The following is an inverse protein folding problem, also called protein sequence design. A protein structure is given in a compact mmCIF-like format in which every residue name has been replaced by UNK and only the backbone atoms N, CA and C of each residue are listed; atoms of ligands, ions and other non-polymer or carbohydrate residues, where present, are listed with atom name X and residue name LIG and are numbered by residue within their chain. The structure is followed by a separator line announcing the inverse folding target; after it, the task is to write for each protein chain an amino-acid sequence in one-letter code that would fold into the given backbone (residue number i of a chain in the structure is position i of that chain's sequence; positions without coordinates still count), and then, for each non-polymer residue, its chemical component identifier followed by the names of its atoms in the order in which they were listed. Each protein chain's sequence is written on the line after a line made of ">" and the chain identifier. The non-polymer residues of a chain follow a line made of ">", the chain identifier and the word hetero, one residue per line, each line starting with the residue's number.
data_IF_282869398987
#
_entry.id   IF_282869398987
#
_cell.length_a   1.000
_cell.length_b   1.000
_cell.length_c   1.000
_cell.angle_alpha   90.00
_cell.angle_beta   90.00
_cell.angle_gamma   90.00
#
_symmetry.space_group_name_H-M   'P 1'
#
loop_
_entity.id
_entity.type
_entity.pdbx_description
1 polymer ?
#
# COMPACT_ATOMS: atom_id res chain seq x y z
N UNK A 1 -4.24 -13.75 55.84
CA UNK A 1 -5.45 -12.40 55.81
C UNK A 1 -4.93 -10.81 56.62
N UNK A 2 -3.93 -10.12 55.77
CA UNK A 2 -4.27 -9.12 56.66
C UNK A 2 -5.05 -8.11 55.88
N UNK A 3 -6.14 -7.40 56.10
CA UNK A 3 -7.16 -6.81 55.71
C UNK A 3 -6.93 -5.83 56.34
N UNK A 4 -5.96 -4.44 55.98
CA UNK A 4 -6.01 -3.38 57.11
C UNK A 4 -5.45 -2.32 56.05
N UNK A 5 -6.36 -1.54 56.21
CA UNK A 5 -6.01 -0.10 55.05
C UNK A 5 -4.50 0.36 55.95
N UNK A 6 -4.13 1.13 55.05
CA UNK A 6 -2.66 1.96 55.36
C UNK A 6 -2.95 2.81 56.13
N UNK A 7 -2.56 2.67 57.41
CA UNK A 7 -2.22 3.38 58.47
C UNK A 7 -1.75 5.29 58.23
N UNK A 8 -1.87 6.07 57.81
CA UNK A 8 -1.76 6.97 57.18
C UNK A 8 -0.45 7.73 58.20
N UNK A 9 0.45 6.71 58.29
CA UNK A 9 1.81 7.47 58.51
C UNK A 9 2.59 8.46 58.08
N UNK A 10 2.63 9.60 58.79
CA UNK A 10 3.18 11.19 57.74
C UNK A 10 4.95 10.67 57.22
N UNK A 11 5.48 9.20 56.84
CA UNK A 11 6.61 8.65 56.35
C UNK A 11 6.56 8.82 55.02
N UNK A 12 7.70 9.15 54.49
CA UNK A 12 7.57 9.30 52.94
C UNK A 12 9.13 8.04 52.70
N UNK A 13 7.93 7.75 52.05
CA UNK A 13 8.82 6.45 51.06
C UNK A 13 9.51 6.78 49.55
N UNK A 14 10.60 6.05 49.32
CA UNK A 14 11.25 6.12 48.39
C UNK A 14 10.13 4.99 46.89
N UNK A 15 9.59 5.53 45.74
CA UNK A 15 8.80 4.38 45.42
C UNK A 15 9.87 4.07 43.89
N UNK A 16 10.20 3.16 44.11
CA UNK A 16 11.56 2.67 43.50
C UNK A 16 10.52 0.82 42.67
N UNK A 17 11.58 0.17 41.45
CA UNK A 17 10.71 -0.18 40.54
C UNK A 17 10.38 -1.74 41.11
N UNK A 18 10.77 -2.42 42.10
CA UNK A 18 10.66 -3.07 43.23
C UNK A 18 8.89 -2.79 43.72
N UNK A 19 8.62 -1.56 43.72
CA UNK A 19 6.97 -1.60 43.93
C UNK A 19 6.33 -1.03 43.26
N UNK A 20 6.35 -1.27 41.64
CA UNK A 20 5.56 -1.24 41.14
C UNK A 20 5.25 -2.20 40.35
N UNK A 21 4.03 -2.68 39.87
CA UNK A 21 4.00 -3.78 38.65
C UNK A 21 3.84 -3.05 37.41
N UNK A 22 4.18 -3.69 36.21
CA UNK A 22 3.72 -3.06 35.09
C UNK A 22 2.52 -3.54 34.15
N UNK A 23 2.05 -2.84 33.21
CA UNK A 23 0.59 -3.65 32.54
C UNK A 23 0.66 -5.08 32.43
N UNK A 24 1.99 -5.13 31.78
CA UNK A 24 2.08 -6.23 30.94
C UNK A 24 2.37 -7.83 32.11
N UNK A 25 2.28 -7.80 33.06
CA UNK A 25 3.10 -8.18 34.52
C UNK A 25 1.71 -9.74 34.84
N UNK A 26 2.30 -11.20 34.82
CA UNK A 26 1.39 -11.70 35.66
C UNK A 26 1.87 -11.95 37.01
N UNK A 27 0.87 -11.81 38.06
CA UNK A 27 1.11 -12.31 39.39
C UNK A 27 1.20 -13.37 39.62
N UNK A 28 2.40 -14.37 39.95
CA UNK A 28 2.44 -15.85 40.86
C UNK A 28 2.65 -15.86 42.12
N UNK A 29 2.54 -16.87 42.63
CA UNK A 29 3.09 -17.05 43.89
C UNK A 29 2.09 -16.35 44.82
N UNK A 30 0.89 -15.29 44.69
CA UNK A 30 0.31 -14.41 45.85
C UNK A 30 -1.26 -14.71 45.40
N UNK A 31 -2.28 -14.92 45.81
CA UNK A 31 -3.82 -14.85 45.79
C UNK A 31 -4.37 -13.86 45.26
N UNK A 32 -4.19 -12.76 45.80
CA UNK A 32 -4.03 -11.13 45.54
C UNK A 32 -3.19 -10.30 46.07
N UNK A 33 -3.05 -9.28 45.08
CA UNK A 33 -2.35 -7.95 45.49
C UNK A 33 -3.57 -6.36 45.47
N UNK A 34 -3.29 -5.64 46.40
CA UNK A 34 -3.97 -4.08 46.23
C UNK A 34 -3.28 -3.26 45.94
N UNK A 35 -3.07 -1.87 44.96
CA UNK A 35 -2.42 -0.88 44.54
C UNK A 35 -3.04 0.14 43.82
N UNK A 36 -2.48 0.99 43.40
CA UNK A 36 -3.06 2.27 43.09
C UNK A 36 -2.09 2.29 41.68
N UNK A 37 -3.65 2.35 40.57
CA UNK A 37 -3.00 3.00 39.46
C UNK A 37 -2.05 4.08 39.45
N UNK A 38 -1.00 4.08 39.00
CA UNK A 38 -0.16 5.37 38.80
C UNK A 38 -0.35 5.69 37.00
N UNK A 39 0.15 4.77 36.29
CA UNK A 39 0.33 5.25 34.94
C UNK A 39 -1.12 3.95 34.41
N UNK A 40 -1.76 4.84 33.29
CA UNK A 40 -2.86 3.90 32.38
C UNK A 40 -2.40 4.36 30.98
N UNK A 41 -3.40 3.46 30.25
CA UNK A 41 -3.32 3.49 28.92
C UNK A 41 -1.23 3.51 28.31
N UNK A 42 -1.83 4.82 27.02
CA UNK A 42 -0.10 4.59 26.30
C UNK A 42 0.58 5.01 27.38
N UNK A 43 0.46 5.75 28.43
CA UNK A 43 1.51 6.64 29.36
C UNK A 43 2.28 5.26 30.18
N UNK A 44 1.81 4.03 30.35
CA UNK A 44 2.55 3.02 30.77
C UNK A 44 3.59 2.79 30.32
N UNK A 45 4.92 1.98 31.29
CA UNK A 45 6.25 1.73 30.17
C UNK A 45 6.01 1.04 28.95
N UNK A 46 5.07 -0.09 28.78
CA UNK A 46 4.34 -1.25 28.17
C UNK A 46 4.08 -0.36 27.01
N UNK A 47 2.98 0.59 27.22
CA UNK A 47 2.77 1.18 25.85
C UNK A 47 3.55 2.19 25.36
N UNK A 48 4.28 2.90 25.88
CA UNK A 48 5.29 3.85 25.62
C UNK A 48 6.13 2.75 24.85
N UNK A 49 6.40 1.70 25.15
CA UNK A 49 7.12 0.51 24.06
C UNK A 49 6.58 -0.04 23.05
N UNK A 50 5.85 0.21 23.28
CA UNK A 50 4.44 -0.04 21.42
C UNK A 50 5.26 0.80 20.73
N UNK A 51 6.03 1.04 19.76
CA UNK A 51 5.89 1.60 18.25
C UNK A 51 4.77 1.89 18.05
N UNK A 52 4.54 2.76 17.12
CA UNK A 52 3.52 3.02 16.15
C UNK A 52 3.29 1.95 14.95
N UNK A 53 2.33 1.46 15.08
CA UNK A 53 2.05 0.14 14.14
C UNK A 53 2.56 0.89 12.55
N UNK A 54 3.76 0.34 12.58
CA UNK A 54 4.10 0.66 11.10
C UNK A 54 3.27 -0.33 9.68
N UNK A 55 2.47 0.37 9.17
CA UNK A 55 1.90 -0.61 7.87
C UNK A 55 2.95 -1.28 7.65
N UNK A 56 3.00 -2.38 7.67
CA UNK A 56 3.58 -3.66 7.22
C UNK A 56 3.37 -3.94 5.46
N UNK A 57 3.71 -2.26 4.35
CA UNK A 57 3.45 -2.76 3.33
C UNK A 57 4.49 -3.82 2.81
N UNK A 58 4.50 -4.94 2.48
CA UNK A 58 4.91 -6.30 2.40
C UNK A 58 5.64 -5.79 1.08
N UNK A 59 7.21 -6.42 1.12
CA UNK A 59 8.56 -6.43 0.09
C UNK A 59 7.52 -6.57 -1.06
N UNK A 60 7.03 -7.72 -1.75
CA UNK A 60 6.09 -7.92 -2.56
C UNK A 60 5.28 -7.04 -3.48
N UNK A 61 4.94 -5.99 -2.43
CA UNK A 61 3.51 -4.81 -2.93
C UNK A 61 4.79 -3.57 -3.70
N UNK A 62 5.89 -3.94 -3.23
CA UNK A 62 6.90 -2.68 -4.00
C UNK A 62 7.32 -3.64 -5.08
N UNK A 63 7.59 -4.97 -5.15
CA UNK A 63 8.21 -5.53 -6.83
C UNK A 63 7.16 -5.63 -7.22
N UNK A 64 5.73 -5.60 -7.06
CA UNK A 64 4.38 -5.64 -8.03
C UNK A 64 4.36 -4.39 -8.67
N UNK A 65 4.86 -3.15 -8.02
CA UNK A 65 4.80 -1.93 -8.37
C UNK A 65 6.07 -1.53 -9.61
N UNK A 66 7.23 -2.09 -9.38
CA UNK A 66 7.75 -2.08 -10.35
C UNK A 66 7.49 -2.60 -11.38
N UNK A 67 7.26 -4.06 -11.83
CA UNK A 67 6.83 -5.18 -12.33
C UNK A 67 5.67 -4.11 -13.40
N UNK A 68 5.00 -3.50 -12.55
CA UNK A 68 3.52 -2.73 -13.13
C UNK A 68 4.11 -2.08 -14.36
N UNK A 69 4.96 -0.81 -13.51
CA UNK A 69 6.11 0.07 -14.94
C UNK A 69 6.61 -0.49 -15.56
N UNK A 70 7.06 -1.41 -15.81
CA UNK A 70 8.01 -2.48 -16.68
C UNK A 70 6.89 -2.66 -18.01
N UNK A 71 5.84 -3.34 -17.31
CA UNK A 71 4.74 -3.56 -18.37
C UNK A 71 3.95 -2.56 -19.01
N UNK A 72 3.87 -1.26 -18.16
CA UNK A 72 3.76 0.20 -18.96
C UNK A 72 4.95 0.14 -19.95
N UNK A 73 5.97 0.56 -19.99
CA UNK A 73 7.38 0.54 -20.76
C UNK A 73 7.16 -0.39 -22.39
N UNK A 74 6.93 -1.34 -21.91
CA UNK A 74 7.06 -2.74 -22.85
C UNK A 74 5.48 -2.15 -24.15
N UNK A 75 4.36 -1.90 -23.20
CA UNK A 75 2.85 -1.81 -23.92
C UNK A 75 3.39 -0.49 -24.68
N UNK A 76 3.71 0.19 -24.16
CA UNK A 76 3.97 2.07 -25.21
C UNK A 76 5.26 1.47 -26.06
N UNK A 77 5.95 0.55 -25.85
CA UNK A 77 7.09 0.64 -27.31
C UNK A 77 5.97 -0.81 -28.34
N UNK A 78 5.39 -1.60 -27.81
CA UNK A 78 4.35 -2.78 -28.55
C UNK A 78 3.90 -1.50 -29.63
N UNK A 79 2.79 -0.69 -28.80
CA UNK A 79 1.73 0.05 -29.53
C UNK A 79 2.49 1.33 -30.75
N UNK A 80 3.45 1.70 -30.29
CA UNK A 80 4.20 2.79 -30.89
C UNK A 80 4.34 1.80 -32.31
N UNK A 81 5.32 0.59 -31.73
CA UNK A 81 5.69 0.03 -33.29
C UNK A 81 4.73 -0.61 -34.47
N UNK A 82 3.67 -0.97 -33.79
CA UNK A 82 2.30 -1.70 -34.56
C UNK A 82 1.66 -0.04 -35.00
N UNK A 83 1.44 0.56 -34.59
CA UNK A 83 1.03 2.34 -35.05
C UNK A 83 1.61 2.73 -35.96
N UNK A 84 2.99 2.44 -35.83
CA UNK A 84 3.84 3.36 -37.03
C UNK A 84 3.66 1.94 -38.46
N UNK A 85 3.80 0.93 -37.92
CA UNK A 85 3.80 -0.17 -38.91
C UNK A 85 2.41 -0.14 -39.54
N UNK A 86 1.05 0.01 -38.99
CA UNK A 86 -0.08 0.10 -39.34
C UNK A 86 -0.64 1.58 -40.63
N UNK A 87 0.26 2.63 -39.93
CA UNK A 87 -0.13 3.87 -40.33
C UNK A 87 1.09 3.68 -41.70
N UNK A 88 2.37 3.42 -42.02
CA UNK A 88 2.80 2.89 -43.19
C UNK A 88 2.40 2.13 -44.27
N UNK A 89 1.28 1.20 -43.50
CA UNK A 89 0.38 -0.07 -44.62
C UNK A 89 -0.62 0.89 -44.60
N UNK A 90 -1.11 2.02 -43.80
CA UNK A 90 -2.24 2.70 -44.24
C UNK A 90 -2.06 3.37 -45.60
N UNK A 91 -1.41 3.94 -45.62
CA UNK A 91 -0.50 5.54 -46.80
C UNK A 91 -0.16 4.26 -47.58
N UNK A 92 0.53 3.07 -48.08
CA UNK A 92 0.60 2.25 -48.81
C UNK A 92 -0.51 1.71 -50.05
N UNK A 93 -1.20 0.82 -48.74
CA UNK A 93 -2.24 0.23 -49.33
C UNK A 93 -3.89 0.74 -49.24
N UNK A 94 -3.94 1.19 -48.30
CA UNK A 94 -5.20 1.81 -47.48
C UNK A 94 -5.48 3.00 -48.80
N UNK A 95 -4.58 3.16 -49.13
CA UNK A 95 -5.31 4.62 -49.93
C UNK A 95 -6.05 4.17 -51.06
N UNK A 96 -5.15 3.01 -51.46
CA UNK A 96 -5.88 2.09 -52.86
C UNK A 96 -7.37 1.68 -52.88
N UNK A 97 -8.03 1.26 -51.79
CA UNK A 97 -9.30 0.29 -51.34
C UNK A 97 -9.79 1.75 -51.44
N UNK A 98 -10.89 1.29 -52.84
CA UNK A 98 -12.36 2.30 -52.90
C UNK A 98 -13.30 1.89 -51.89
N UNK A 99 -13.31 0.98 -51.18
CA UNK A 99 -14.34 0.66 -50.17
C UNK A 99 -13.76 1.00 -48.79
N UNK A 100 -12.71 1.66 -48.48
CA UNK A 100 -11.88 1.95 -46.68
C UNK A 100 -12.51 3.41 -47.02
N UNK A 101 -13.44 4.12 -47.71
CA UNK A 101 -13.80 5.82 -48.08
C UNK A 101 -12.91 6.47 -46.89
N UNK A 102 -11.34 6.58 -47.21
CA UNK A 102 -11.18 7.64 -46.01
C UNK A 102 -11.20 9.03 -46.72
N UNK A 103 -11.31 10.22 -45.74
CA UNK A 103 -12.05 11.28 -45.90
C UNK A 103 -10.40 12.20 -46.83
N UNK A 104 -10.77 12.98 -48.20
CA UNK A 104 -9.70 13.18 -48.86
C UNK A 104 -8.97 14.57 -48.07
N UNK A 105 -9.46 15.25 -46.87
CA UNK A 105 -8.40 15.77 -46.36
C UNK A 105 -8.05 15.22 -44.64
N UNK A 106 -6.71 14.84 -44.47
CA UNK A 106 -5.90 14.12 -43.68
C UNK A 106 -6.42 15.35 -42.44
N UNK A 107 -7.02 14.70 -41.23
CA UNK A 107 -6.72 15.45 -40.29
C UNK A 107 -5.78 15.12 -39.11
N UNK A 108 -4.99 16.13 -38.92
CA UNK A 108 -3.61 16.36 -37.88
C UNK A 108 -3.85 14.60 -36.98
N UNK A 109 -4.85 14.38 -36.52
CA UNK A 109 -5.27 13.39 -35.34
C UNK A 109 -4.94 11.72 -36.02
N UNK A 110 -5.03 12.22 -37.18
CA UNK A 110 -5.17 11.00 -37.80
C UNK A 110 -3.95 9.75 -37.91
N UNK A 111 -2.82 9.99 -37.57
CA UNK A 111 -1.57 9.63 -37.06
C UNK A 111 -1.55 8.80 -35.68
N UNK A 112 -2.59 9.56 -34.93
CA UNK A 112 -3.05 8.94 -33.67
C UNK A 112 -3.83 7.91 -33.14
N UNK A 113 -4.83 8.23 -34.06
CA UNK A 113 -5.97 7.15 -34.34
C UNK A 113 -5.54 5.45 -33.98
N UNK A 114 -4.86 5.43 -35.05
CA UNK A 114 -4.29 3.81 -35.32
C UNK A 114 -3.39 3.52 -33.73
N UNK A 115 -2.89 4.09 -33.11
CA UNK A 115 -1.95 3.43 -32.46
C UNK A 115 -2.38 3.66 -31.02
N UNK A 116 -3.53 4.59 -31.02
CA UNK A 116 -4.99 4.96 -29.87
C UNK A 116 -5.93 3.28 -29.88
N UNK A 117 -5.37 2.95 -31.22
CA UNK A 117 -6.82 1.57 -31.11
C UNK A 117 -5.75 0.50 -30.64
N UNK A 118 -4.30 0.52 -30.79
CA UNK A 118 -3.45 -1.01 -30.54
C UNK A 118 -3.48 -0.25 -28.96
N UNK A 119 -3.62 0.62 -28.29
CA UNK A 119 -3.12 0.85 -26.96
C UNK A 119 -4.48 0.38 -26.15
N UNK A 120 -5.60 0.74 -26.86
CA UNK A 120 -7.04 0.12 -25.85
C UNK A 120 -7.07 -1.28 -25.79
N UNK A 121 -6.45 -1.72 -27.07
CA UNK A 121 -6.36 -3.59 -26.89
C UNK A 121 -5.40 -4.12 -26.27
N UNK A 122 -4.33 -3.38 -25.89
CA UNK A 122 -3.09 -4.12 -25.76
C UNK A 122 -3.94 -3.15 -23.50
N UNK A 123 -4.26 -2.59 -23.45
CA UNK A 123 -5.17 -2.21 -22.34
C UNK A 123 -5.53 -3.52 -21.21
N UNK A 124 -6.18 -4.53 -21.67
CA UNK A 124 -5.80 -5.49 -20.95
C UNK A 124 -4.94 -6.40 -20.44
N UNK A 125 -3.85 -6.11 -20.90
CA UNK A 125 -2.39 -7.01 -20.25
C UNK A 125 -1.87 -6.01 -18.95
N UNK A 126 -2.39 -4.74 -18.31
CA UNK A 126 -2.01 -4.35 -17.47
C UNK A 126 -3.05 -5.12 -16.83
N UNK A 127 -2.81 -5.99 -15.52
CA UNK A 127 -3.90 -6.93 -14.20
C UNK A 127 -3.37 -5.71 -13.38
N UNK A 128 -4.79 -4.84 -14.10
CA UNK A 128 -5.89 -3.65 -12.94
C UNK A 128 -6.03 -4.30 -11.78
N UNK A 129 -6.85 -5.58 -12.04
CA UNK A 129 -7.09 -6.31 -10.51
C UNK A 129 -6.12 -6.75 -9.41
N UNK A 130 -4.86 -6.87 -10.05
CA UNK A 130 -3.66 -7.31 -9.12
C UNK A 130 -3.89 -6.11 -7.70
N UNK A 131 -4.04 -5.14 -7.77
CA UNK A 131 -3.64 -4.24 -6.53
C UNK A 131 -4.88 -4.46 -5.83
N UNK A 132 -5.98 -4.93 -6.18
CA UNK A 132 -7.23 -5.15 -5.40
C UNK A 132 -7.98 -6.88 -4.71
N UNK A 133 -6.65 -7.41 -5.40
CA UNK A 133 -6.59 -8.91 -5.25
C UNK A 133 -6.00 -9.18 -4.08
N UNK A 134 -4.57 -8.10 -3.78
CA UNK A 134 -4.21 -8.71 -2.28
C UNK A 134 -4.38 -7.55 -1.63
#
# INVERSE_FOLDING_TARGET
>A
MRLFPPIIDNEKCPLTINNTLLQSCYLRYTEWACGVAIYTGNETKSGMSRGTAEPKLTAADSMIDKLTVAIFIFQIAVVLLLGLAGNIWKDSHGCKLWYLMYPAERPWYDFLVIPLRFELLCSIMIPISIKFTI
#
